data_IF_700947728680
#
_entry.id   IF_700947728680
#
_cell.length_a   1.000
_cell.length_b   1.000
_cell.length_c   1.000
_cell.angle_alpha   90.00
_cell.angle_beta   90.00
_cell.angle_gamma   90.00
#
_symmetry.space_group_name_H-M   'P 1'
#
loop_
_entity.id
_entity.type
_entity.pdbx_description
1 polymer ?
#
# COMPACT_ATOMS: atom_id res chain seq x y z
N UNK A 1 -10.06 -1.95 -10.41
CA UNK A 1 -10.07 -2.23 -8.89
C UNK A 1 -11.31 -1.36 -7.82
N UNK A 2 -11.39 0.09 -8.08
CA UNK A 2 -11.99 0.86 -7.41
C UNK A 2 -13.40 0.19 -6.62
N UNK A 3 -14.04 -0.31 -8.20
CA UNK A 3 -15.52 -1.06 -8.44
C UNK A 3 -15.31 -2.15 -7.34
N UNK A 4 -14.52 -2.99 -7.60
CA UNK A 4 -14.56 -3.87 -6.48
C UNK A 4 -14.28 -3.84 -4.85
N UNK A 5 -13.37 -2.65 -4.35
CA UNK A 5 -13.41 -2.39 -3.17
C UNK A 5 -14.71 -1.50 -2.90
N UNK A 6 -15.13 -0.61 -3.38
CA UNK A 6 -16.61 0.13 -2.76
C UNK A 6 -18.01 -0.97 -2.72
N UNK A 7 -17.76 -2.14 -3.88
CA UNK A 7 -18.56 -3.05 -3.42
C UNK A 7 -18.24 -4.04 -2.19
N UNK A 8 -17.14 -4.68 -2.11
CA UNK A 8 -16.77 -5.32 -1.01
C UNK A 8 -17.02 -4.78 0.26
N UNK A 9 -16.50 -3.03 0.22
CA UNK A 9 -16.82 -2.16 1.64
C UNK A 9 -18.45 -2.34 1.97
N UNK A 10 -19.08 -2.27 0.73
CA UNK A 10 -20.64 -2.33 1.07
C UNK A 10 -20.85 -3.62 1.17
N UNK A 11 -20.83 -4.63 1.01
CA UNK A 11 -21.32 -6.12 1.09
C UNK A 11 -20.18 -6.41 2.92
N UNK A 12 -19.32 -6.19 3.17
CA UNK A 12 -18.84 -6.16 4.60
C UNK A 12 -19.34 -5.13 5.17
N UNK A 13 -20.38 -4.25 5.58
CA UNK A 13 -20.96 -4.00 5.95
C UNK A 13 -20.67 -2.09 6.49
N UNK A 14 -19.65 -1.74 5.64
CA UNK A 14 -20.22 -0.33 5.74
C UNK A 14 -20.80 0.34 5.67
N UNK A 15 -21.04 1.00 6.74
CA UNK A 15 -22.66 2.13 7.29
C UNK A 15 -22.96 3.00 6.11
N UNK A 16 -21.74 3.74 5.52
CA UNK A 16 -21.48 5.00 4.71
C UNK A 16 -20.25 4.69 3.85
N UNK A 17 -20.39 4.69 2.70
CA UNK A 17 -19.06 5.18 1.53
C UNK A 17 -18.95 6.49 1.05
N UNK A 18 -17.86 6.78 0.84
CA UNK A 18 -17.62 8.49 0.07
C UNK A 18 -16.53 7.55 -1.08
N UNK A 19 -17.07 8.28 -2.24
CA UNK A 19 -16.11 7.96 -3.29
C UNK A 19 -15.49 9.59 -3.38
N UNK A 20 -14.07 9.37 -3.34
CA UNK A 20 -13.32 10.71 -3.82
C UNK A 20 -12.54 9.98 -5.20
N UNK A 21 -13.10 11.15 -6.29
CA UNK A 21 -12.19 11.03 -7.44
C UNK A 21 -12.21 12.37 -8.44
N UNK A 22 -10.75 12.57 -8.73
CA UNK A 22 -11.01 13.45 -9.64
C UNK A 22 -11.61 13.67 -11.05
N UNK A 23 -12.52 12.62 -11.33
CA UNK A 23 -13.40 12.44 -12.26
C UNK A 23 -14.97 12.42 -11.82
N UNK A 24 -15.63 13.29 -11.35
CA UNK A 24 -16.84 12.97 -11.35
C UNK A 24 -18.38 12.19 -11.80
N UNK A 25 -17.56 11.93 -12.84
CA UNK A 25 -18.66 11.37 -14.07
C UNK A 25 -18.60 10.10 -13.54
N UNK A 26 -17.45 9.92 -13.29
CA UNK A 26 -16.47 8.02 -12.77
C UNK A 26 -16.89 7.96 -11.48
N UNK A 27 -17.36 9.03 -10.49
CA UNK A 27 -17.24 8.39 -8.91
C UNK A 27 -19.15 8.02 -9.22
N UNK A 28 -19.55 9.44 -9.86
CA UNK A 28 -21.61 8.85 -10.02
C UNK A 28 -21.53 7.42 -10.43
N UNK A 29 -21.20 7.09 -11.74
CA UNK A 29 -21.14 5.80 -12.17
C UNK A 29 -20.48 4.35 -11.18
N UNK A 30 -19.73 4.72 -10.04
CA UNK A 30 -19.31 4.00 -9.41
C UNK A 30 -20.41 3.84 -8.38
N UNK A 31 -21.41 5.45 -7.74
CA UNK A 31 -21.61 5.13 -6.77
C UNK A 31 -23.34 4.64 -7.60
N UNK A 32 -23.55 4.89 -8.27
CA UNK A 32 -24.79 3.51 -9.02
C UNK A 32 -24.64 2.33 -9.55
N UNK A 33 -23.46 1.89 -9.54
CA UNK A 33 -23.33 0.41 -9.36
C UNK A 33 -23.89 -0.04 -7.94
N UNK A 34 -22.76 0.25 -7.16
CA UNK A 34 -23.60 -0.05 -5.57
C UNK A 34 -24.38 0.22 -4.98
N UNK A 35 -25.28 0.89 -5.52
CA UNK A 35 -26.79 1.76 -5.35
C UNK A 35 -27.15 0.20 -6.05
N UNK A 36 -27.42 0.39 -7.03
CA UNK A 36 -27.97 -1.24 -7.77
C UNK A 36 -28.05 -2.37 -7.04
N UNK A 37 -26.73 -2.50 -6.26
CA UNK A 37 -26.32 -3.64 -5.31
C UNK A 37 -27.34 -3.52 -3.78
N UNK A 38 -27.90 -2.56 -3.85
CA UNK A 38 -29.14 -2.39 -2.35
C UNK A 38 -28.24 -1.44 -1.07
N UNK A 39 -27.23 -1.23 -1.72
CA UNK A 39 -26.30 -0.14 -0.62
C UNK A 39 -26.50 1.34 -1.23
N UNK A 40 -27.51 2.29 -0.12
CA UNK A 40 -28.09 3.54 -0.74
C UNK A 40 -27.25 4.38 0.01
N UNK A 41 -26.64 4.29 1.12
CA UNK A 41 -25.35 5.23 1.89
C UNK A 41 -23.98 5.50 1.29
N UNK A 42 -23.99 5.65 -0.10
CA UNK A 42 -23.02 5.96 -0.88
C UNK A 42 -23.03 7.38 -1.37
N UNK A 43 -22.05 8.61 -1.36
CA UNK A 43 -22.35 9.49 -1.95
C UNK A 43 -20.50 9.50 -2.48
N UNK A 44 -20.38 10.86 -3.56
CA UNK A 44 -19.25 11.26 -4.13
C UNK A 44 -19.04 12.44 -4.20
N UNK A 45 -17.75 12.93 -4.76
CA UNK A 45 -17.10 14.30 -4.94
C UNK A 45 -15.94 14.60 -4.42
N UNK A 46 -16.14 16.05 -3.69
CA UNK A 46 -14.70 16.69 -3.12
C UNK A 46 -14.74 16.23 -1.62
N UNK A 47 -13.78 15.50 -0.78
CA UNK A 47 -13.59 15.37 0.41
C UNK A 47 -13.95 16.92 1.26
N UNK A 48 -14.75 16.94 1.96
CA UNK A 48 -14.68 18.16 3.16
C UNK A 48 -13.41 17.78 3.68
N UNK A 49 -12.97 18.76 4.12
CA UNK A 49 -11.49 18.88 5.23
C UNK A 49 -11.38 18.30 6.13
N UNK A 50 -12.75 18.54 6.84
CA UNK A 50 -13.12 17.80 8.25
C UNK A 50 -13.94 16.59 8.34
N UNK A 51 -14.03 16.08 7.27
CA UNK A 51 -14.49 15.01 7.07
C UNK A 51 -13.27 13.65 8.00
N UNK A 52 -13.82 13.05 8.88
CA UNK A 52 -13.43 11.79 9.42
C UNK A 52 -13.84 10.16 8.76
N UNK A 53 -12.48 9.43 8.29
CA UNK A 53 -13.00 8.20 7.73
C UNK A 53 -12.28 7.37 8.95
N UNK A 54 -12.96 6.40 9.09
CA UNK A 54 -12.25 4.90 9.65
C UNK A 54 -11.62 4.06 8.83
N UNK A 55 -12.16 3.89 7.48
CA UNK A 55 -10.93 3.55 6.69
C UNK A 55 -11.28 4.11 5.60
N UNK A 56 -9.80 3.76 4.78
CA UNK A 56 -9.42 4.54 3.54
C UNK A 56 -8.83 3.33 2.40
N UNK A 57 -9.51 3.20 1.41
CA UNK A 57 -9.31 2.33 0.21
C UNK A 57 -8.96 3.41 -0.87
N UNK A 58 -6.92 2.92 -1.23
CA UNK A 58 -7.31 3.67 -2.64
C UNK A 58 -7.07 2.65 -3.56
N UNK A 59 -7.78 2.70 -4.59
CA UNK A 59 -8.12 2.36 -5.86
C UNK A 59 -7.40 2.94 -7.02
N UNK A 60 -6.80 4.16 -6.61
CA UNK A 60 -6.09 4.98 -7.62
C UNK A 60 -4.15 4.56 -7.92
N UNK A 61 -3.98 5.13 -9.13
CA UNK A 61 -2.43 5.27 -9.27
C UNK A 61 -1.40 6.16 -8.70
N UNK A 62 -2.23 6.62 -7.71
CA UNK A 62 -1.40 8.05 -7.28
C UNK A 62 -0.47 7.18 -5.98
N UNK A 63 0.45 7.58 -6.32
CA UNK A 63 1.75 7.26 -5.10
C UNK A 63 2.45 5.86 -5.66
N UNK A 64 1.85 5.59 -7.02
CA UNK A 64 2.77 4.55 -7.84
C UNK A 64 3.56 5.05 -8.15
N UNK A 65 4.82 4.07 -8.35
CA UNK A 65 6.32 4.53 -8.91
C UNK A 65 5.54 4.69 -10.46
N UNK A 66 6.82 5.58 -11.29
CA UNK A 66 7.84 6.54 -11.08
C UNK A 66 6.93 7.96 -9.79
N UNK A 67 6.12 8.31 -9.63
CA UNK A 67 5.36 8.98 -8.79
C UNK A 67 5.03 9.24 -7.43
N UNK A 68 5.90 8.26 -6.74
CA UNK A 68 5.57 8.16 -5.33
C UNK A 68 5.27 8.94 -4.32
N UNK A 69 5.78 10.50 -4.56
CA UNK A 69 5.71 11.35 -3.80
C UNK A 69 4.40 11.64 -3.28
N UNK A 70 3.17 11.40 -4.01
CA UNK A 70 2.05 11.76 -4.25
C UNK A 70 0.85 11.27 -2.89
N UNK A 71 -0.01 11.83 -2.74
CA UNK A 71 -1.27 11.15 -1.94
C UNK A 71 -2.35 11.31 -2.55
N UNK A 72 -3.41 10.46 -2.62
CA UNK A 72 -4.57 10.36 -2.94
C UNK A 72 -5.40 10.97 -2.58
N UNK A 73 -5.37 11.35 -1.26
CA UNK A 73 -6.53 12.32 -0.45
C UNK A 73 -5.22 13.45 0.95
N UNK A 74 -6.42 14.30 0.98
CA UNK A 74 -5.36 14.78 1.77
C UNK A 74 -5.24 14.46 3.15
N UNK A 75 -4.04 14.87 4.17
CA UNK A 75 -3.20 14.23 4.87
C UNK A 75 -4.15 14.30 6.14
N UNK A 76 -4.71 15.19 6.55
CA UNK A 76 -5.99 15.71 7.66
C UNK A 76 -6.85 14.03 7.86
N UNK A 77 -7.46 13.38 6.80
CA UNK A 77 -7.83 12.55 6.37
C UNK A 77 -7.02 11.35 6.79
N UNK A 78 -6.00 10.95 6.23
CA UNK A 78 -5.22 10.22 6.81
C UNK A 78 -5.15 10.32 8.42
N UNK A 79 -4.27 11.12 8.67
CA UNK A 79 -4.25 11.10 10.22
C UNK A 79 -5.53 10.46 11.45
N UNK A 80 -6.69 10.77 10.42
CA UNK A 80 -8.28 10.15 11.49
C UNK A 80 -8.30 8.67 10.85
N UNK A 81 -7.54 7.98 9.78
CA UNK A 81 -8.29 6.76 9.67
C UNK A 81 -7.33 5.71 10.21
N UNK A 82 -8.65 4.59 11.16
CA UNK A 82 -7.54 3.33 11.59
C UNK A 82 -7.67 2.49 11.22
N UNK A 83 -7.84 2.61 9.87
CA UNK A 83 -7.36 1.59 8.94
C UNK A 83 -7.02 1.90 7.21
N UNK A 84 -6.28 1.85 6.55
CA UNK A 84 -6.03 2.10 5.47
C UNK A 84 -5.36 1.05 4.16
N UNK A 85 -5.84 0.53 3.05
CA UNK A 85 -5.38 -0.53 2.51
C UNK A 85 -5.46 0.27 1.09
N UNK A 86 -3.93 0.04 0.42
CA UNK A 86 -3.56 0.93 -0.27
C UNK A 86 -3.29 -0.52 -1.88
N UNK A 87 -4.03 -0.67 -2.71
CA UNK A 87 -3.89 -1.38 -3.96
C UNK A 87 -2.78 -0.70 -4.73
N UNK A 88 -1.64 -0.51 -4.47
CA UNK A 88 -0.62 0.05 -5.39
C UNK A 88 0.92 -0.73 -4.69
N UNK A 89 1.10 -1.81 -5.63
CA UNK A 89 2.40 -3.06 -4.52
C UNK A 89 3.56 -2.21 -4.91
N UNK A 90 3.67 -1.39 -6.03
CA UNK A 90 5.23 -0.83 -6.37
C UNK A 90 5.07 0.55 -5.97
N UNK A 91 5.81 1.41 -4.98
CA UNK A 91 6.03 1.18 -4.42
C UNK A 91 5.51 -0.27 -3.04
N UNK A 92 6.27 -1.07 -2.46
CA UNK A 92 5.41 -1.92 -1.26
C UNK A 92 5.28 -1.29 -0.30
N UNK A 93 5.51 -0.15 0.17
CA UNK A 93 4.59 0.86 1.08
C UNK A 93 4.52 2.09 0.37
N UNK A 94 3.34 2.80 -0.20
CA UNK A 94 3.47 4.35 -0.65
C UNK A 94 3.40 5.28 0.55
N UNK A 95 3.14 6.32 0.45
CA UNK A 95 3.39 7.51 1.30
C UNK A 95 1.45 7.41 1.78
N UNK A 96 1.14 6.66 1.34
CA UNK A 96 -0.11 6.47 1.95
C UNK A 96 -0.23 5.58 3.46
N UNK A 97 0.31 4.53 3.30
CA UNK A 97 0.56 3.70 3.94
C UNK A 97 1.70 3.72 4.82
N UNK A 98 2.86 4.69 4.57
CA UNK A 98 4.02 5.41 6.03
C UNK A 98 2.90 6.00 6.71
N UNK A 99 2.25 7.31 6.09
CA UNK A 99 1.17 7.99 6.79
C UNK A 99 0.76 7.28 7.66
N UNK A 100 -0.09 6.29 7.29
CA UNK A 100 -1.14 5.43 8.26
C UNK A 100 -0.26 4.64 9.25
N UNK A 101 0.73 4.01 8.64
CA UNK A 101 1.59 3.53 9.84
C UNK A 101 2.39 4.38 10.86
N UNK A 102 2.94 5.57 10.67
CA UNK A 102 3.06 6.71 11.52
C UNK A 102 2.15 7.11 12.90
N UNK A 103 0.90 7.13 12.25
CA UNK A 103 -0.12 6.89 13.28
C UNK A 103 -0.67 6.01 13.95
N UNK A 104 -0.42 4.73 13.97
CA UNK A 104 -0.20 3.35 14.87
C UNK A 104 -1.94 3.16 13.96
N UNK A 105 -2.01 3.46 12.99
CA UNK A 105 -3.25 2.52 12.52
C UNK A 105 -2.66 1.91 11.70
N UNK A 106 -3.86 0.47 11.54
CA UNK A 106 -3.00 -0.83 10.80
C UNK A 106 -3.45 0.04 8.94
N UNK A 107 -2.25 -0.55 8.49
CA UNK A 107 -2.07 0.12 7.14
C UNK A 107 -1.52 -0.98 5.81
N UNK A 108 -2.15 -1.17 5.00
CA UNK A 108 -1.12 -2.69 4.02
C UNK A 108 -1.29 -2.08 2.35
N UNK A 109 -0.39 -2.16 1.96
CA UNK A 109 -0.10 -1.60 0.53
C UNK A 109 -0.73 -2.96 -0.37
N UNK A 110 -0.69 -2.81 -1.64
CA UNK A 110 -1.19 -4.11 -2.48
C UNK A 110 -0.86 -5.21 -3.01
N UNK A 111 0.56 -5.55 -2.42
CA UNK A 111 1.69 -6.54 -2.66
C UNK A 111 1.04 -8.14 -2.60
N UNK A 112 0.38 -8.00 -1.18
CA UNK A 112 -0.43 -9.68 -0.71
C UNK A 112 -1.73 -9.76 -1.71
N UNK A 113 -2.62 -8.54 -2.13
CA UNK A 113 -3.64 -8.70 -3.26
C UNK A 113 -3.15 -9.01 -4.31
N UNK A 114 -2.14 -8.47 -5.43
CA UNK A 114 -1.39 -8.94 -6.11
C UNK A 114 -1.14 -10.67 -5.90
N UNK A 115 -0.67 -10.86 -5.03
CA UNK A 115 0.11 -11.97 -4.71
C UNK A 115 -1.25 -13.40 -4.53
N UNK A 116 -2.61 -13.16 -3.82
CA UNK A 116 -4.05 -13.48 -3.81
C UNK A 116 -4.38 -13.88 -4.99
N UNK A 117 -4.64 -12.53 -5.77
CA UNK A 117 -5.33 -13.15 -7.15
C UNK A 117 -4.30 -13.67 -8.03
N UNK A 118 -3.29 -13.82 -7.82
CA UNK A 118 -2.49 -14.98 -9.05
C UNK A 118 -2.76 -16.84 -8.27
N UNK A 119 -2.98 -16.70 -7.17
CA UNK A 119 -2.69 -18.00 -6.48
C UNK A 119 -4.48 -18.03 -7.11
N UNK A 120 -5.44 -17.48 -6.40
CA UNK A 120 -6.67 -17.84 -7.57
C UNK A 120 -6.87 -17.87 -8.61
N UNK A 121 -6.26 -17.08 -9.53
CA UNK A 121 -6.52 -17.31 -11.30
C UNK A 121 -5.80 -18.86 -11.00
N UNK A 122 -4.50 -19.14 -10.68
CA UNK A 122 -4.06 -20.49 -11.20
C UNK A 122 -5.07 -21.58 -10.50
N UNK A 123 -6.05 -21.58 -9.54
CA UNK A 123 -7.11 -22.00 -9.14
C UNK A 123 -8.11 -21.93 -10.28
N UNK A 124 -8.08 -20.79 -10.96
CA UNK A 124 -9.19 -21.31 -12.29
C UNK A 124 -8.80 -21.52 -13.01
N UNK A 125 -7.76 -21.64 -13.41
CA UNK A 125 -6.79 -22.31 -14.64
C UNK A 125 -6.85 -23.88 -14.35
N UNK A 126 -6.86 -24.21 -13.26
CA UNK A 126 -6.01 -25.58 -12.84
C UNK A 126 -7.15 -26.06 -11.50
N UNK A 127 -8.29 -26.41 -11.55
CA UNK A 127 -9.47 -26.77 -10.81
C UNK A 127 -9.07 -27.96 -9.61
N UNK A 128 -7.71 -28.76 -9.88
CA UNK A 128 -7.36 -29.66 -9.23
C UNK A 128 -6.26 -29.16 -8.28
N UNK A 129 -5.61 -27.90 -8.44
CA UNK A 129 -4.81 -27.60 -7.38
C UNK A 129 -5.37 -27.31 -6.36
N UNK A 130 -4.87 -27.79 -5.28
CA UNK A 130 -4.52 -27.19 -3.78
C UNK A 130 -2.99 -26.90 -3.08
N UNK A 131 -2.99 -25.55 -2.90
CA UNK A 131 -2.00 -24.39 -2.17
C UNK A 131 -1.88 -25.12 -0.85
N UNK A 132 -2.71 -25.78 -0.03
CA UNK A 132 -2.68 -25.59 1.27
C UNK A 132 -1.30 -26.80 1.91
N UNK A 133 -1.09 -27.35 1.22
CA UNK A 133 0.24 -28.28 1.34
C UNK A 133 1.57 -27.27 1.17
N UNK A 134 1.46 -26.64 0.78
CA UNK A 134 3.31 -25.15 0.13
C UNK A 134 2.53 -23.75 0.70
N UNK A 135 2.01 -23.84 2.00
CA UNK A 135 1.51 -22.42 2.58
C UNK A 135 2.90 -21.74 2.98
N UNK A 136 4.12 -22.88 3.39
CA UNK A 136 5.61 -21.99 4.01
C UNK A 136 6.27 -21.79 2.40
N UNK A 137 6.28 -22.48 1.26
CA UNK A 137 6.68 -22.27 -0.02
C UNK A 137 6.08 -20.52 -0.05
N UNK A 138 4.81 -21.07 -0.61
CA UNK A 138 4.23 -19.74 -0.47
C UNK A 138 4.39 -18.31 -0.05
N UNK A 139 4.61 -18.26 1.57
CA UNK A 139 5.14 -17.45 2.19
C UNK A 139 6.54 -16.94 1.65
N UNK A 140 7.40 -17.95 1.09
CA UNK A 140 9.17 -17.41 0.62
C UNK A 140 8.93 -16.86 -0.70
N UNK A 141 7.97 -17.46 -1.21
CA UNK A 141 7.45 -16.62 -2.95
C UNK A 141 6.75 -15.13 -2.41
N UNK A 142 6.11 -14.97 -1.72
CA UNK A 142 5.42 -13.54 -1.14
C UNK A 142 6.98 -12.64 -0.69
N UNK A 143 7.73 -13.28 -0.12
CA UNK A 143 9.04 -12.60 0.31
C UNK A 143 10.19 -12.15 -0.48
N UNK A 144 10.06 -12.92 -1.48
CA UNK A 144 10.64 -13.13 -2.96
C UNK A 144 10.08 -11.96 -3.91
N UNK A 145 8.95 -11.86 -4.03
CA UNK A 145 8.67 -10.84 -4.84
C UNK A 145 8.43 -9.59 -4.26
N UNK A 146 8.20 -9.50 -2.92
CA UNK A 146 8.64 -8.07 -2.42
C UNK A 146 10.23 -7.85 -2.45
N UNK A 147 10.89 -8.62 -2.30
CA UNK A 147 12.57 -7.86 -2.40
C UNK A 147 12.65 -7.85 -4.30
N UNK A 148 12.13 -8.03 -4.81
CA UNK A 148 11.51 -8.10 -6.31
C UNK A 148 11.24 -6.97 -6.98
N UNK A 149 10.36 -6.19 -6.54
CA UNK A 149 10.12 -5.08 -6.62
C UNK A 149 10.45 -3.92 -5.68
N UNK A 150 11.14 -4.22 -4.31
CA UNK A 150 12.13 -3.41 -3.68
C UNK A 150 13.57 -3.16 -4.82
N UNK A 151 13.82 -4.25 -5.62
CA UNK A 151 14.63 -3.85 -6.42
C UNK A 151 14.85 -2.77 -7.52
N UNK A 152 13.25 -2.99 -7.83
CA UNK A 152 13.08 -1.93 -9.02
C UNK A 152 12.91 -0.65 -8.82
N UNK A 153 12.75 -0.08 -7.42
CA UNK A 153 12.97 0.97 -6.40
C UNK A 153 13.76 1.20 -5.33
N UNK A 154 15.02 1.64 -5.79
CA UNK A 154 16.24 1.51 -5.13
C UNK A 154 15.62 2.42 -4.10
N UNK A 155 15.77 1.83 -2.75
CA UNK A 155 15.06 2.45 -1.37
C UNK A 155 16.84 3.27 -1.44
N UNK A 156 16.12 4.98 -0.60
CA UNK A 156 17.54 5.71 -0.61
C UNK A 156 17.77 5.59 1.27
N UNK A 157 18.43 5.55 1.80
CA UNK A 157 17.83 5.00 3.34
C UNK A 157 19.36 5.98 3.61
N UNK A 158 19.11 7.09 4.01
CA UNK A 158 19.73 8.05 4.76
C UNK A 158 19.82 7.83 6.39
N UNK A 159 20.88 7.61 7.51
CA UNK A 159 20.80 8.25 8.55
C UNK A 159 21.99 8.62 8.72
N UNK A 160 21.08 9.66 10.00
CA UNK A 160 21.80 10.73 10.54
C UNK A 160 22.06 10.61 11.73
N UNK A 161 22.82 11.62 12.57
CA UNK A 161 23.12 11.44 14.25
C UNK A 161 24.37 12.12 14.94
N UNK A 162 24.27 12.56 16.05
CA UNK A 162 25.68 12.98 16.47
C UNK A 162 27.03 11.37 16.43
N UNK A 163 28.25 12.37 16.21
CA UNK A 163 29.33 11.66 16.56
C UNK A 163 29.23 10.59 17.70
N UNK A 164 29.48 9.16 17.17
CA UNK A 164 29.45 8.07 18.46
C UNK A 164 28.44 7.47 18.75
N UNK A 165 27.44 7.67 17.99
CA UNK A 165 25.84 7.15 17.86
C UNK A 165 25.68 5.88 17.63
N UNK A 166 26.31 5.55 16.81
CA UNK A 166 26.01 3.82 16.35
C UNK A 166 25.77 4.11 14.72
N UNK A 167 25.84 5.47 14.39
CA UNK A 167 25.49 5.13 12.37
C UNK A 167 25.67 4.32 11.74
N UNK A 168 27.26 4.07 12.27
CA UNK A 168 27.51 3.26 10.99
C UNK A 168 27.29 1.45 11.18
N UNK A 169 27.30 1.69 12.22
CA UNK A 169 27.02 -0.35 12.90
C UNK A 169 25.88 -0.48 12.56
N UNK A 170 24.59 0.50 12.77
CA UNK A 170 23.49 0.43 12.39
C UNK A 170 23.29 0.02 10.64
N UNK A 171 23.67 1.41 10.07
CA UNK A 171 23.81 1.16 8.49
C UNK A 171 24.17 0.29 7.32
N UNK A 172 25.42 -0.42 8.16
CA UNK A 172 26.30 -1.96 8.14
C UNK A 172 25.20 -2.92 8.62
N UNK A 173 24.61 -2.97 9.03
CA UNK A 173 23.52 -4.35 9.49
C UNK A 173 22.59 -4.15 8.95
N UNK A 174 22.09 -2.99 8.72
CA UNK A 174 20.74 -2.99 7.80
C UNK A 174 20.85 -3.33 6.28
N UNK A 175 22.50 -2.75 5.83
CA UNK A 175 22.69 -3.44 4.33
C UNK A 175 23.11 -4.66 4.40
N UNK A 176 23.59 -5.78 5.58
CA UNK A 176 23.78 -7.06 5.55
C UNK A 176 22.17 -7.98 5.83
N UNK A 177 21.40 -7.18 6.60
CA UNK A 177 19.96 -8.10 6.69
C UNK A 177 19.40 -7.71 5.45
N UNK A 178 19.61 -6.80 4.70
CA UNK A 178 18.64 -6.54 3.46
C UNK A 178 19.43 -7.15 1.92
N UNK A 179 20.19 -8.00 2.55
CA UNK A 179 20.91 -9.02 1.57
C UNK A 179 21.29 -8.39 -0.03
N UNK A 180 22.01 -7.27 0.34
CA UNK A 180 22.53 -6.39 -1.11
C UNK A 180 21.42 -5.48 -1.97
N UNK A 181 20.22 -5.37 -0.84
CA UNK A 181 19.19 -4.57 -1.57
C UNK A 181 19.86 -2.85 -1.30
N UNK A 182 20.47 -2.64 -0.30
CA UNK A 182 20.55 -1.55 0.05
C UNK A 182 22.46 -1.52 -0.04
N UNK A 183 23.21 -1.26 -1.16
CA UNK A 183 24.68 -0.62 -0.71
C UNK A 183 24.99 0.48 -0.16
N UNK A 184 25.80 -0.43 0.99
CA UNK A 184 26.02 0.90 2.35
C UNK A 184 27.41 1.41 1.31
N UNK A 185 26.93 2.55 1.83
CA UNK A 185 28.07 3.93 1.62
C UNK A 185 28.10 4.87 2.98
N UNK A 186 29.83 4.97 3.39
CA UNK A 186 29.87 5.84 4.85
C UNK A 186 30.22 7.46 3.60
N UNK A 187 29.62 8.13 4.02
CA UNK A 187 29.68 9.51 3.62
C UNK A 187 31.38 10.24 4.00
N UNK A 188 31.71 9.73 4.99
CA UNK A 188 32.86 10.38 5.81
C UNK A 188 33.86 9.74 4.82
N UNK A 189 33.82 7.94 4.65
CA UNK A 189 34.72 7.74 3.71
C UNK A 189 35.01 8.00 2.64
N UNK A 190 33.89 8.30 1.82
CA UNK A 190 33.75 9.12 0.66
C UNK A 190 34.11 10.54 -0.02
N UNK A 191 34.52 11.18 1.28
CA UNK A 191 34.62 12.79 1.40
C UNK A 191 36.24 12.54 1.92
N UNK A 192 36.40 11.41 2.62
CA UNK A 192 38.51 11.61 2.78
C UNK A 192 38.94 11.07 1.49
N UNK A 193 38.39 10.13 0.25
CA UNK A 193 39.14 10.54 -0.58
C UNK A 193 39.25 11.31 -2.29
#
# INVERSE_FOLDING_TARGET
>A
VARVLAVEAARSGAKEIFVHARNHGKAADLAGVVKALGFQDIAFGNSDGNASYGVILNGTPVGMWPNSGSLPIGIEHIRKAEVIFDTIYNPTATRLVLHGKSQGGWSMGGLKMLFAQALAAQKIWNHELDFSPFASELAQVEKSLAKEVLKQNPLKLVITGFMGSGKSTIAKLLAEGMEGLLPYVDLDEVIAQ
#
